data_IF_647632155381
#
_entry.id   IF_647632155381
#
_cell.length_a   1.000
_cell.length_b   1.000
_cell.length_c   1.000
_cell.angle_alpha   90.00
_cell.angle_beta   90.00
_cell.angle_gamma   90.00
#
_symmetry.space_group_name_H-M   'P 1'
#
loop_
_entity.id
_entity.type
_entity.pdbx_description
1 polymer ?
#
# COMPACT_ATOMS: atom_id res chain seq x y z
N UNK A 1 -2.16 5.81 -17.09
CA UNK A 1 -2.41 4.59 -16.40
C UNK A 1 -3.74 4.09 -16.26
N UNK A 2 -4.22 3.14 -16.31
CA UNK A 2 -5.73 2.92 -16.88
C UNK A 2 -5.87 2.02 -15.34
N UNK A 3 -7.24 1.99 -14.88
CA UNK A 3 -7.59 1.14 -13.89
C UNK A 3 -9.41 1.05 -14.00
N UNK A 4 -10.00 0.28 -13.89
CA UNK A 4 -11.27 -0.43 -14.29
C UNK A 4 -12.02 -0.56 -12.87
N UNK A 5 -12.79 0.05 -11.78
CA UNK A 5 -13.03 -1.15 -10.40
C UNK A 5 -14.66 -1.26 -10.87
N UNK A 6 -15.00 -2.35 -10.48
CA UNK A 6 -16.31 -2.83 -10.64
C UNK A 6 -16.69 -3.55 -9.12
N UNK A 7 -18.03 -3.02 -8.98
CA UNK A 7 -18.73 -3.20 -7.87
C UNK A 7 -19.25 -4.92 -7.67
N UNK A 8 -18.83 -5.79 -6.70
CA UNK A 8 -19.60 -6.99 -6.71
C UNK A 8 -20.61 -7.41 -6.16
N UNK A 9 -21.28 -6.32 -5.26
CA UNK A 9 -22.46 -7.09 -3.77
C UNK A 9 -23.29 -7.33 -4.78
N UNK A 10 -24.05 -7.20 -6.13
CA UNK A 10 -25.10 -7.68 -6.65
C UNK A 10 -25.01 -9.13 -6.86
N UNK A 11 -25.98 -10.01 -7.27
CA UNK A 11 -26.50 -11.10 -7.89
C UNK A 11 -25.77 -11.65 -9.17
N UNK A 12 -26.03 -10.33 -10.10
CA UNK A 12 -25.67 -10.01 -11.69
C UNK A 12 -23.98 -9.76 -11.22
N UNK A 13 -23.29 -9.18 -10.25
CA UNK A 13 -22.32 -9.11 -10.40
C UNK A 13 -20.68 -10.03 -10.52
N UNK A 14 -21.24 -11.47 -9.42
CA UNK A 14 -19.96 -12.24 -9.72
C UNK A 14 -20.07 -12.86 -11.12
N UNK A 15 -20.49 -12.74 -12.58
CA UNK A 15 -20.36 -12.62 -13.40
C UNK A 15 -19.64 -11.79 -14.69
N UNK A 16 -19.70 -10.59 -14.51
CA UNK A 16 -19.52 -9.63 -14.52
C UNK A 16 -18.17 -8.83 -14.11
N UNK A 17 -17.50 -9.47 -12.96
CA UNK A 17 -16.42 -9.38 -12.56
C UNK A 17 -15.43 -10.30 -12.22
N UNK A 18 -14.83 -10.76 -13.37
CA UNK A 18 -13.72 -11.82 -13.39
C UNK A 18 -12.63 -11.13 -11.93
N UNK A 19 -12.59 -12.28 -11.34
CA UNK A 19 -11.35 -12.26 -11.01
C UNK A 19 -11.71 -11.75 -9.65
N UNK A 20 -13.06 -11.61 -8.92
CA UNK A 20 -13.66 -11.62 -7.69
C UNK A 20 -13.42 -12.81 -7.01
N UNK A 21 -12.91 -13.07 -5.93
CA UNK A 21 -12.67 -14.29 -4.89
C UNK A 21 -13.33 -14.28 -3.87
N UNK A 22 -14.62 -13.51 -3.42
CA UNK A 22 -15.14 -13.60 -1.99
C UNK A 22 -16.59 -13.81 -2.27
N UNK A 23 -17.09 -14.19 -3.48
CA UNK A 23 -18.23 -14.55 -3.85
C UNK A 23 -18.96 -12.90 -3.65
N UNK A 24 -20.69 -13.25 -3.77
CA UNK A 24 -21.46 -11.77 -3.47
C UNK A 24 -21.36 -11.28 -1.80
N UNK A 25 -20.67 -10.12 -2.04
CA UNK A 25 -20.28 -9.85 -0.15
C UNK A 25 -20.76 -8.19 -0.81
N UNK A 26 -22.09 -7.98 0.17
CA UNK A 26 -22.60 -6.27 0.32
C UNK A 26 -21.18 -4.95 -0.56
N UNK A 27 -20.26 -5.03 0.06
CA UNK A 27 -19.28 -4.07 -0.35
C UNK A 27 -18.26 -4.83 -0.91
N UNK A 28 -18.20 -5.55 -1.76
CA UNK A 28 -16.77 -6.24 -2.58
C UNK A 28 -16.46 -5.55 -3.87
N UNK A 29 -15.53 -5.11 -4.29
CA UNK A 29 -14.89 -4.56 -5.24
C UNK A 29 -13.66 -5.37 -5.73
N UNK A 30 -13.47 -5.59 -7.49
CA UNK A 30 -12.80 -5.91 -7.98
C UNK A 30 -11.69 -4.42 -9.01
N UNK A 31 -10.44 -4.70 -9.00
CA UNK A 31 -9.89 -3.74 -10.01
C UNK A 31 -9.00 -4.46 -10.84
N UNK A 32 -9.19 -3.98 -12.15
CA UNK A 32 -8.75 -4.56 -13.28
C UNK A 32 -7.65 -3.34 -13.37
N UNK A 33 -6.09 -3.63 -13.63
CA UNK A 33 -5.34 -2.61 -13.75
C UNK A 33 -4.89 -2.57 -15.08
N UNK A 34 -4.17 -1.57 -16.05
CA UNK A 34 -3.89 -1.53 -17.36
C UNK A 34 -2.24 -2.60 -17.39
N UNK A 35 -1.58 -2.78 -16.25
CA UNK A 35 -0.92 -3.97 -16.48
C UNK A 35 -1.69 -5.01 -16.45
N UNK A 36 -2.52 -5.52 -16.57
CA UNK A 36 -3.26 -6.63 -16.91
C UNK A 36 -3.43 -7.37 -15.34
N UNK A 37 -3.03 -7.17 -14.34
CA UNK A 37 -3.73 -7.37 -13.06
C UNK A 37 -4.87 -7.17 -12.25
N UNK A 38 -5.37 -8.10 -11.39
CA UNK A 38 -6.58 -7.87 -10.51
C UNK A 38 -6.23 -7.80 -8.97
N UNK A 39 -7.16 -6.88 -8.45
CA UNK A 39 -6.98 -6.48 -6.81
C UNK A 39 -8.09 -6.80 -6.46
N UNK A 40 -8.22 -7.34 -5.37
CA UNK A 40 -9.67 -7.37 -4.84
C UNK A 40 -9.32 -6.43 -3.73
N UNK A 41 -10.70 -5.41 -3.36
CA UNK A 41 -11.27 -4.96 -2.11
C UNK A 41 -12.14 -5.17 -1.64
N UNK A 42 -12.67 -5.20 -0.30
CA UNK A 42 -14.02 -5.03 0.29
C UNK A 42 -13.89 -3.98 1.65
N UNK A 43 -15.13 -4.01 1.96
CA UNK A 43 -15.59 -3.39 3.45
C UNK A 43 -15.54 -4.27 4.34
N UNK A 44 -15.23 -3.41 5.50
CA UNK A 44 -15.48 -3.80 7.08
C UNK A 44 -17.27 -4.53 7.23
N UNK A 45 -17.34 -5.43 7.94
CA UNK A 45 -18.45 -5.62 8.57
C UNK A 45 -19.08 -4.62 8.97
N UNK A 46 -20.44 -4.30 8.79
CA UNK A 46 -21.00 -3.19 9.85
C UNK A 46 -22.08 -3.28 10.24
N UNK A 47 -21.85 -3.96 11.90
CA UNK A 47 -22.61 -4.97 13.12
C UNK A 47 -24.48 -4.02 13.24
N UNK A 48 -24.28 -2.82 12.79
CA UNK A 48 -25.51 -2.15 13.19
C UNK A 48 -26.12 -2.22 12.00
N UNK A 49 -25.98 -1.83 10.54
CA UNK A 49 -26.78 -1.96 9.51
C UNK A 49 -25.60 -3.29 8.10
N UNK A 50 -25.51 -4.35 8.47
CA UNK A 50 -25.05 -5.73 7.63
C UNK A 50 -25.17 -5.48 6.18
N UNK A 51 -26.50 -4.53 5.77
CA UNK A 51 -26.76 -4.75 4.39
C UNK A 51 -25.70 -3.74 3.50
N UNK A 52 -25.03 -2.78 4.86
CA UNK A 52 -24.24 -1.85 4.10
C UNK A 52 -22.83 -2.30 4.71
N UNK A 53 -22.28 -3.08 5.23
CA UNK A 53 -21.01 -3.60 5.41
C UNK A 53 -20.45 -4.64 4.28
N UNK A 54 -19.00 -5.37 4.33
CA UNK A 54 -18.79 -5.98 3.48
C UNK A 54 -18.52 -7.41 4.23
N UNK A 55 -17.73 -8.40 3.81
CA UNK A 55 -17.22 -9.59 4.46
C UNK A 55 -16.31 -9.59 5.35
N UNK A 56 -15.39 -8.45 5.13
CA UNK A 56 -13.97 -8.55 5.27
C UNK A 56 -13.08 -9.74 4.55
N UNK A 57 -13.31 -9.69 3.14
CA UNK A 57 -12.60 -11.02 2.05
C UNK A 57 -11.52 -9.97 1.29
N UNK A 58 -11.21 -9.08 1.37
CA UNK A 58 -9.83 -8.55 1.27
C UNK A 58 -9.65 -7.14 1.83
N UNK A 59 -8.41 -6.37 1.28
CA UNK A 59 -8.01 -5.14 2.19
C UNK A 59 -9.05 -3.92 1.80
N UNK A 60 -9.12 -3.50 2.31
CA UNK A 60 -10.24 -1.89 2.74
C UNK A 60 -9.54 -1.15 1.06
N UNK A 61 -10.45 -0.16 0.80
CA UNK A 61 -9.52 0.67 -0.17
C UNK A 61 -8.34 1.45 0.24
N UNK A 62 -8.66 2.05 1.64
CA UNK A 62 -7.69 2.67 2.55
C UNK A 62 -6.62 2.22 2.63
N UNK A 63 -6.57 0.40 2.90
CA UNK A 63 -5.24 -0.28 3.29
C UNK A 63 -4.64 -0.13 2.01
N UNK A 64 -5.30 -0.46 0.79
CA UNK A 64 -5.13 -0.80 -0.76
C UNK A 64 -4.10 0.65 -0.68
N UNK A 65 -4.57 1.70 -0.49
CA UNK A 65 -3.67 2.94 -0.70
C UNK A 65 -2.21 3.29 -0.09
N UNK A 66 -2.49 2.57 1.00
CA UNK A 66 -1.42 2.87 2.25
C UNK A 66 -0.16 1.74 1.52
N UNK A 67 -0.37 -0.27 1.61
CA UNK A 67 -0.15 -0.69 0.67
C UNK A 67 0.45 -0.44 -0.43
N UNK A 68 0.24 0.55 -1.29
CA UNK A 68 0.56 1.23 -2.53
C UNK A 68 1.59 1.69 -2.60
N UNK A 69 1.51 2.71 -1.56
CA UNK A 69 2.56 3.58 -0.98
C UNK A 69 3.71 2.76 -0.35
N UNK A 70 3.46 2.49 0.59
CA UNK A 70 4.54 0.74 1.18
C UNK A 70 5.25 0.54 0.03
N UNK A 71 4.76 -0.17 -1.17
CA UNK A 71 5.41 -0.58 -2.01
C UNK A 71 5.84 0.50 -3.07
N UNK A 72 5.87 1.44 -3.07
CA UNK A 72 6.18 2.16 -4.11
C UNK A 72 7.42 2.72 -3.50
N UNK A 73 7.65 3.18 -2.29
CA UNK A 73 8.62 3.43 -1.67
C UNK A 73 9.81 2.47 -1.53
N UNK A 74 9.05 1.38 -1.29
CA UNK A 74 10.31 0.20 -1.21
C UNK A 74 10.54 -0.15 -2.23
N UNK A 75 10.02 -0.27 -3.64
CA UNK A 75 10.54 -0.29 -4.48
C UNK A 75 11.76 0.85 -5.00
N UNK A 76 11.61 1.77 -4.79
CA UNK A 76 12.74 3.47 -4.91
C UNK A 76 14.08 2.64 -4.21
N UNK A 77 13.93 2.29 -2.68
CA UNK A 77 15.05 2.23 -1.85
C UNK A 77 15.56 1.03 -2.36
N UNK A 78 15.17 -0.33 -2.88
CA UNK A 78 15.73 -1.35 -3.52
C UNK A 78 16.31 -0.82 -4.90
N UNK A 79 15.98 -0.03 -5.79
CA UNK A 79 16.07 0.42 -6.90
C UNK A 79 17.29 1.10 -6.88
N UNK A 80 17.49 2.32 -5.89
CA UNK A 80 18.78 3.09 -5.57
C UNK A 80 19.72 2.21 -5.09
N UNK A 81 19.61 1.43 -3.85
CA UNK A 81 20.75 0.99 -3.49
C UNK A 81 21.23 -0.05 -4.48
N UNK A 82 20.47 -0.78 -5.36
CA UNK A 82 20.81 -1.89 -6.95
C UNK A 82 21.96 -0.91 -7.49
N UNK A 83 21.42 0.11 -7.96
CA UNK A 83 22.06 1.30 -8.75
C UNK A 83 23.19 1.71 -8.11
N UNK A 84 23.51 2.05 -6.69
CA UNK A 84 25.30 2.00 -5.75
C UNK A 84 25.70 1.00 -6.07
N UNK A 85 25.26 -0.19 -6.73
CA UNK A 85 25.72 -1.11 -6.50
C UNK A 85 25.93 -2.17 -5.02
N UNK A 86 25.33 -1.92 -3.92
CA UNK A 86 24.83 -2.39 -3.02
C UNK A 86 24.60 -3.68 -3.14
N UNK A 87 24.67 -5.03 -2.06
CA UNK A 87 24.30 -5.95 -1.90
C UNK A 87 22.85 -5.94 -0.84
N UNK A 88 21.73 -5.42 -1.34
CA UNK A 88 20.61 -5.74 -1.16
C UNK A 88 20.07 -6.75 -1.43
N UNK A 89 19.28 -7.34 -0.38
CA UNK A 89 18.86 -9.00 -0.32
C UNK A 89 17.21 -8.89 0.27
N UNK A 90 16.91 -7.86 1.22
CA UNK A 90 15.56 -7.38 0.86
C UNK A 90 14.90 -5.73 1.89
N UNK A 91 13.86 -5.62 1.82
CA UNK A 91 13.55 -4.57 2.24
C UNK A 91 12.07 -4.40 2.22
N UNK A 92 11.56 -4.84 3.44
CA UNK A 92 10.25 -4.50 4.53
C UNK A 92 9.96 -3.37 4.90
N UNK A 93 8.95 -2.78 4.70
CA UNK A 93 8.06 -1.43 5.33
C UNK A 93 7.24 -2.24 6.28
N UNK A 94 6.62 -1.96 7.15
CA UNK A 94 5.82 -1.82 8.29
C UNK A 94 5.31 -0.30 7.82
N UNK A 95 4.10 -0.27 8.31
CA UNK A 95 3.29 1.52 7.97
C UNK A 95 2.06 0.64 9.07
N UNK A 96 2.10 2.24 9.32
CA UNK A 96 0.73 2.39 10.48
C UNK A 96 0.42 3.96 9.87
N UNK A 97 -0.85 3.90 9.75
CA UNK A 97 -1.55 5.49 9.11
C UNK A 97 -2.57 5.90 10.65
N UNK A 98 -2.65 7.35 10.85
CA UNK A 98 -3.81 7.55 11.43
C UNK A 98 -4.80 8.91 10.72
N UNK A 99 -5.91 8.77 10.77
CA UNK A 99 -6.95 9.29 9.86
C UNK A 99 -7.33 10.12 10.92
N UNK A 100 -8.09 11.33 9.93
CA UNK A 100 -8.57 12.60 10.62
C UNK A 100 -10.62 11.76 10.99
N UNK A 101 -10.57 12.25 12.11
CA UNK A 101 -11.71 11.69 13.37
C UNK A 101 -13.14 11.77 12.19
N UNK A 102 -13.32 12.97 11.75
CA UNK A 102 -14.36 13.60 11.02
C UNK A 102 -14.12 13.22 9.57
N UNK A 103 -15.33 13.42 8.88
CA UNK A 103 -15.04 13.39 7.46
C UNK A 103 -15.13 14.52 6.65
N UNK A 104 -13.90 14.25 5.59
CA UNK A 104 -13.29 13.47 4.97
C UNK A 104 -12.10 12.51 5.91
N UNK A 105 -12.34 11.18 5.80
CA UNK A 105 -11.39 10.56 6.91
C UNK A 105 -9.98 10.33 6.04
N UNK A 106 -9.51 11.40 5.77
CA UNK A 106 -7.63 11.19 5.17
C UNK A 106 -6.93 10.62 6.11
N UNK A 107 -5.93 10.37 5.73
CA UNK A 107 -4.79 10.06 6.23
C UNK A 107 -3.70 11.16 7.10
N UNK A 108 -3.84 11.22 8.26
CA UNK A 108 -3.73 12.79 9.08
C UNK A 108 -1.99 12.93 9.15
N UNK A 109 -1.42 11.09 9.66
CA UNK A 109 -0.13 11.02 10.11
C UNK A 109 0.07 9.47 9.48
N UNK A 110 1.26 9.12 8.68
CA UNK A 110 1.87 7.65 8.40
C UNK A 110 3.08 7.51 8.71
N UNK A 111 2.88 6.78 9.61
CA UNK A 111 4.62 6.47 9.75
C UNK A 111 5.19 5.33 8.94
N UNK A 112 6.64 4.83 8.44
CA UNK A 112 6.90 4.10 7.44
C UNK A 112 8.31 3.30 8.90
N UNK A 113 8.14 2.20 8.98
CA UNK A 113 9.80 1.72 9.34
C UNK A 113 10.20 0.83 8.44
N UNK A 114 11.49 0.93 7.95
CA UNK A 114 11.99 0.28 6.82
C UNK A 114 13.14 -0.52 7.42
N UNK A 115 12.99 -2.15 7.23
CA UNK A 115 14.28 -3.04 7.69
C UNK A 115 15.00 -3.70 6.44
N UNK A 116 15.56 -3.10 6.38
CA UNK A 116 16.39 -3.67 5.33
C UNK A 116 17.91 -3.89 5.31
N UNK A 117 17.84 -5.67 4.63
CA UNK A 117 18.86 -6.42 4.55
C UNK A 117 19.65 -6.66 3.63
N UNK A 118 20.85 -7.18 3.66
CA UNK A 118 21.81 -7.33 2.93
C UNK A 118 23.33 -7.52 3.38
N UNK A 119 24.43 -7.74 3.06
CA UNK A 119 25.67 -8.03 2.67
C UNK A 119 26.69 -6.65 2.83
N UNK A 120 27.41 -6.08 4.09
CA UNK A 120 27.94 -4.93 4.04
C UNK A 120 27.02 -3.73 3.34
N UNK A 121 26.10 -3.48 3.61
CA UNK A 121 25.35 -2.45 3.57
C UNK A 121 25.74 -1.30 4.64
N UNK A 122 26.07 -0.35 3.89
CA UNK A 122 26.08 1.06 5.01
C UNK A 122 25.25 1.77 5.20
N UNK A 123 25.10 1.48 6.55
CA UNK A 123 23.82 2.65 7.18
C UNK A 123 23.39 3.92 6.50
N UNK A 124 24.63 4.59 5.57
CA UNK A 124 24.33 6.03 5.09
C UNK A 124 23.81 5.72 4.08
N UNK A 125 23.98 4.59 3.15
CA UNK A 125 23.31 4.39 1.99
C UNK A 125 21.90 4.23 1.78
N UNK A 126 21.63 3.58 3.02
CA UNK A 126 20.27 3.36 3.02
C UNK A 126 19.59 4.25 3.68
N UNK A 127 19.76 5.04 4.35
CA UNK A 127 19.26 6.89 5.18
C UNK A 127 19.24 7.54 3.41
N UNK A 128 20.09 7.66 2.91
CA UNK A 128 20.33 8.48 1.88
C UNK A 128 18.96 7.89 0.56
N UNK A 129 18.68 6.57 0.14
CA UNK A 129 17.96 5.72 -0.61
C UNK A 129 16.55 6.53 0.02
N UNK A 130 16.34 6.04 1.28
CA UNK A 130 14.70 6.49 2.09
C UNK A 130 14.59 7.69 1.96
N UNK A 131 15.09 8.64 2.03
CA UNK A 131 15.03 10.12 2.18
C UNK A 131 14.81 10.48 0.36
N UNK A 132 15.65 10.06 -0.50
CA UNK A 132 15.83 9.88 -1.65
C UNK A 132 14.19 9.58 -2.04
N UNK A 133 13.52 8.70 -1.71
CA UNK A 133 12.24 8.67 -1.71
C UNK A 133 11.31 9.00 -1.87
N UNK A 134 11.64 9.51 -0.34
CA UNK A 134 9.87 10.26 0.02
C UNK A 134 10.52 11.97 -0.71
N UNK A 135 11.75 12.14 -0.88
CA UNK A 135 11.47 13.80 -1.12
C UNK A 135 11.41 13.84 -2.43
N UNK A 136 11.85 13.02 -3.08
CA UNK A 136 12.15 13.23 -4.92
C UNK A 136 11.46 12.04 -5.91
N UNK A 137 11.08 10.82 -5.15
CA UNK A 137 10.94 9.80 -6.32
C UNK A 137 9.73 9.17 -6.26
N UNK A 138 8.98 9.16 -4.97
CA UNK A 138 8.00 7.93 -4.31
C UNK A 138 6.50 8.80 -4.76
N UNK A 139 6.17 8.79 -5.76
CA UNK A 139 4.84 9.59 -6.20
C UNK A 139 3.64 9.27 -5.63
N UNK A 140 3.54 8.37 -4.63
CA UNK A 140 2.53 7.78 -3.15
C UNK A 140 3.17 8.57 -2.05
N UNK A 141 3.76 8.45 -1.49
CA UNK A 141 4.37 9.46 -0.23
C UNK A 141 3.91 10.97 -0.76
N UNK A 142 5.09 11.16 -1.74
CA UNK A 142 4.15 12.64 -2.33
C UNK A 142 3.15 13.11 -2.20
N UNK A 143 2.29 12.46 -2.82
CA UNK A 143 1.05 12.61 -3.05
C UNK A 143 0.55 12.66 -1.52
N UNK A 144 0.40 11.51 -0.87
CA UNK A 144 -0.01 11.79 0.23
C UNK A 144 0.57 12.43 1.69
N UNK A 145 1.78 12.71 1.33
CA UNK A 145 2.03 14.23 2.00
C UNK A 145 1.52 15.08 1.96
N UNK A 146 0.48 15.43 1.21
CA UNK A 146 -0.13 16.34 1.26
C UNK A 146 -1.37 16.86 2.12
N UNK A 147 -1.33 15.72 2.81
CA UNK A 147 -2.47 15.66 3.83
C UNK A 147 -2.37 15.04 5.14
N UNK A 148 -0.95 14.01 4.90
CA UNK A 148 -0.58 13.74 6.19
C UNK A 148 0.70 14.10 6.58
N UNK A 149 1.32 13.90 7.79
CA UNK A 149 2.99 13.95 8.04
C UNK A 149 3.08 12.51 7.65
N UNK A 150 4.21 12.33 7.19
CA UNK A 150 5.08 11.13 6.35
C UNK A 150 6.20 10.77 7.46
N UNK A 151 6.45 10.35 8.67
CA UNK A 151 7.47 9.80 9.51
C UNK A 151 8.40 8.31 8.86
N UNK A 152 9.52 8.88 8.91
CA UNK A 152 10.62 7.30 8.53
C UNK A 152 11.27 7.05 9.58
N UNK A 153 11.60 5.88 9.95
CA UNK A 153 12.51 5.22 10.07
C UNK A 153 13.03 4.03 9.79
N UNK A 154 14.37 3.42 10.19
CA UNK A 154 15.07 2.46 9.28
C UNK A 154 15.68 1.46 10.62
N UNK A 155 16.46 0.16 10.33
CA UNK A 155 17.12 -0.44 10.71
C UNK A 155 18.10 -1.10 9.56
N UNK A 156 19.26 -1.71 10.01
CA UNK A 156 19.81 -2.41 8.74
C UNK A 156 20.30 -3.86 9.31
N UNK A 157 19.96 -4.70 8.51
CA UNK A 157 20.55 -6.45 9.19
C UNK A 157 21.18 -6.66 8.47
N UNK A 158 22.50 -7.29 8.55
CA UNK A 158 23.44 -8.07 8.11
C UNK A 158 23.06 -9.57 7.75
N UNK A 159 23.32 -9.92 6.79
CA UNK A 159 22.75 -11.13 6.02
C UNK A 159 24.37 -11.73 5.51
N UNK A 160 24.34 -13.28 5.95
CA UNK A 160 25.67 -13.90 5.52
C UNK A 160 25.20 -14.12 4.18
#
# INVERSE_FOLDING_TARGET
>A
MDCTVSWTGGSAASSEAPGWVGGASGMGFVAHTGSGHTLNMDGAPDAAKPENGGANLAPRPMETMLAGAGGCTAYDVVLILKRGRHDVRGCTVALHADRAEVDPKVFTKITMHFTVTGKALPVAAVEKAIALSHDKYCSGTIMLGKTAEIVTSFEVLEVG
#
